data_IF_131614971966
#
_entry.id   IF_131614971966
#
_cell.length_a   1.000
_cell.length_b   1.000
_cell.length_c   1.000
_cell.angle_alpha   90.00
_cell.angle_beta   90.00
_cell.angle_gamma   90.00
#
_symmetry.space_group_name_H-M   'P 1'
#
loop_
_entity.id
_entity.type
_entity.pdbx_description
1 polymer ?
#
# COMPACT_ATOMS: atom_id res chain seq x y z
N UNK A 1 -35.17 -2.84 58.07
CA UNK A 1 -35.16 -3.43 56.85
C UNK A 1 -35.95 -2.98 55.64
N UNK A 2 -35.53 -1.49 55.90
CA UNK A 2 -35.66 -0.52 54.43
C UNK A 2 -34.27 -0.10 53.65
N UNK A 3 -33.59 0.05 54.52
CA UNK A 3 -31.76 0.21 53.54
C UNK A 3 -31.27 -0.81 53.34
N UNK A 4 -31.76 -2.20 53.16
CA UNK A 4 -30.81 -3.36 52.77
C UNK A 4 -31.20 -3.62 50.84
N UNK A 5 -32.92 -3.46 50.97
CA UNK A 5 -33.59 -3.60 49.30
C UNK A 5 -32.92 -2.26 48.63
N UNK A 6 -32.53 -1.34 49.25
CA UNK A 6 -31.73 0.02 47.97
C UNK A 6 -30.55 -0.44 47.48
N UNK A 7 -29.12 -1.16 48.58
CA UNK A 7 -28.62 -1.65 47.88
C UNK A 7 -28.09 -3.06 46.88
N UNK A 8 -29.08 -3.87 47.40
CA UNK A 8 -29.72 -5.08 46.21
C UNK A 8 -30.11 -4.47 44.52
N UNK A 9 -30.81 -3.21 45.04
CA UNK A 9 -31.55 -2.88 43.51
C UNK A 9 -30.50 -1.86 42.78
N UNK A 10 -29.45 -1.51 43.29
CA UNK A 10 -28.12 -0.58 42.89
C UNK A 10 -26.86 -2.00 42.50
N UNK A 11 -26.98 -2.54 43.19
CA UNK A 11 -26.01 -3.35 42.46
C UNK A 11 -26.17 -4.42 41.09
N UNK A 12 -27.52 -4.88 41.27
CA UNK A 12 -28.13 -5.46 40.14
C UNK A 12 -28.19 -4.39 39.01
N UNK A 13 -28.17 -3.00 39.13
CA UNK A 13 -28.44 -1.68 38.14
C UNK A 13 -26.77 -1.84 37.46
N UNK A 14 -25.62 -1.96 38.16
CA UNK A 14 -24.71 -2.15 38.14
C UNK A 14 -24.07 -2.76 37.21
N UNK A 15 -24.50 -4.26 37.19
CA UNK A 15 -24.12 -5.79 36.58
C UNK A 15 -24.88 -5.13 35.08
N UNK A 16 -26.06 -4.83 34.81
CA UNK A 16 -26.57 -4.63 33.71
C UNK A 16 -25.75 -3.76 32.53
N UNK A 17 -24.96 -2.72 32.90
CA UNK A 17 -23.99 -1.77 32.24
C UNK A 17 -22.97 -2.50 32.03
N UNK A 18 -22.29 -3.85 32.32
CA UNK A 18 -20.75 -4.54 32.16
C UNK A 18 -21.24 -4.82 30.54
N UNK A 19 -22.28 -5.30 30.21
CA UNK A 19 -22.67 -6.55 28.79
C UNK A 19 -22.59 -5.90 27.33
N UNK A 20 -21.87 -4.81 27.30
CA UNK A 20 -21.82 -4.70 25.84
C UNK A 20 -20.42 -4.25 25.03
N UNK A 21 -19.23 -5.22 25.85
CA UNK A 21 -18.17 -5.33 25.38
C UNK A 21 -18.24 -6.68 23.79
N UNK A 22 -18.71 -5.98 22.41
CA UNK A 22 -18.61 -6.36 21.26
C UNK A 22 -17.55 -7.34 21.60
N UNK A 23 -17.59 -9.02 21.50
CA UNK A 23 -16.89 -9.84 21.54
C UNK A 23 -16.65 -10.43 20.10
N UNK A 24 -15.39 -9.15 19.63
CA UNK A 24 -15.02 -9.74 17.77
C UNK A 24 -15.57 -10.64 17.87
N UNK A 25 -16.09 -11.57 17.25
CA UNK A 25 -16.06 -12.81 16.63
C UNK A 25 -14.42 -13.12 16.13
N UNK A 26 -13.69 -13.89 16.03
CA UNK A 26 -12.99 -14.96 15.53
C UNK A 26 -13.42 -15.99 14.83
N UNK A 27 -13.12 -16.07 13.39
CA UNK A 27 -13.76 -17.52 12.47
C UNK A 27 -12.02 -18.03 12.04
N UNK A 28 -11.67 -19.01 12.99
CA UNK A 28 -10.10 -19.90 12.74
C UNK A 28 -9.26 -18.53 12.61
N UNK A 29 -9.24 -17.83 14.11
CA UNK A 29 -8.15 -16.73 14.13
C UNK A 29 -8.31 -15.94 13.96
N UNK A 30 -9.18 -15.57 12.52
CA UNK A 30 -8.72 -14.49 12.01
C UNK A 30 -10.40 -13.27 12.62
N UNK A 31 -10.33 -12.12 12.40
CA UNK A 31 -11.77 -11.37 12.88
C UNK A 31 -12.95 -11.22 11.98
N UNK A 32 -13.99 -11.78 12.29
CA UNK A 32 -14.93 -11.72 12.14
C UNK A 32 -15.73 -10.52 11.60
N UNK A 33 -15.64 -9.74 10.40
CA UNK A 33 -15.79 -8.43 10.78
C UNK A 33 -16.52 -8.61 9.35
N UNK A 34 -17.58 -8.09 8.39
CA UNK A 34 -17.84 -7.52 7.09
C UNK A 34 -18.80 -6.15 6.84
N UNK A 35 -19.03 -6.30 6.15
CA UNK A 35 -19.67 -5.15 5.49
C UNK A 35 -20.61 -4.50 6.44
N UNK A 36 -21.34 -5.16 7.09
CA UNK A 36 -22.60 -5.07 8.14
C UNK A 36 -22.45 -4.42 9.05
N UNK A 37 -21.26 -5.07 9.93
CA UNK A 37 -20.87 -4.58 11.06
C UNK A 37 -20.09 -3.21 11.02
N UNK A 38 -19.20 -3.11 9.68
CA UNK A 38 -18.38 -1.85 8.93
C UNK A 38 -19.71 -0.68 9.02
N UNK A 39 -20.70 -1.14 8.47
CA UNK A 39 -21.83 -0.06 8.78
C UNK A 39 -22.02 0.28 9.21
N UNK A 40 -22.49 -0.78 10.29
CA UNK A 40 -23.46 -0.44 12.06
C UNK A 40 -22.12 0.67 12.63
N UNK A 41 -21.00 0.13 12.46
CA UNK A 41 -19.48 1.19 13.37
C UNK A 41 -19.70 2.67 12.36
N UNK A 42 -20.04 2.95 11.44
CA UNK A 42 -20.13 4.17 10.57
C UNK A 42 -18.57 4.88 10.62
N UNK A 43 -17.68 3.76 10.28
CA UNK A 43 -16.02 4.36 9.76
C UNK A 43 -15.68 2.55 9.12
N UNK A 44 -14.90 3.20 7.67
CA UNK A 44 -13.98 2.27 6.90
C UNK A 44 -12.42 2.45 7.61
N UNK A 45 -12.17 1.40 8.38
CA UNK A 45 -10.31 1.85 8.26
C UNK A 45 -10.05 0.86 7.27
N UNK A 46 -9.08 1.50 7.05
CA UNK A 46 -8.32 1.76 5.29
C UNK A 46 -6.49 1.54 6.13
N UNK A 47 -6.27 0.49 5.50
CA UNK A 47 -4.70 -0.09 5.60
C UNK A 47 -4.11 0.80 4.36
N UNK A 48 -3.06 1.40 4.68
CA UNK A 48 -2.34 1.99 3.04
C UNK A 48 -0.79 1.86 3.54
N UNK A 49 0.45 1.93 2.84
CA UNK A 49 2.04 2.71 2.70
C UNK A 49 1.97 4.12 2.44
N UNK A 50 2.92 4.90 2.61
CA UNK A 50 3.66 5.65 2.22
C UNK A 50 4.65 5.39 1.41
N UNK A 51 3.60 6.41 0.11
CA UNK A 51 4.32 6.35 -1.35
C UNK A 51 3.61 7.41 -2.48
N UNK A 52 4.47 7.86 -3.01
CA UNK A 52 3.68 8.75 -3.78
C UNK A 52 2.10 7.98 -4.76
N UNK A 53 2.26 6.80 -4.65
CA UNK A 53 1.23 6.16 -5.27
C UNK A 53 -0.12 5.87 -4.15
N UNK A 54 0.37 5.83 -2.85
CA UNK A 54 -0.43 5.60 -2.25
C UNK A 54 -1.12 6.47 -1.26
N UNK A 55 -0.34 6.75 -0.35
CA UNK A 55 -0.87 8.01 0.35
C UNK A 55 0.74 9.16 1.13
N UNK A 56 0.51 10.28 1.00
CA UNK A 56 1.61 11.01 1.77
C UNK A 56 0.66 12.07 2.21
N UNK A 57 1.37 12.93 2.77
CA UNK A 57 1.07 14.50 3.61
C UNK A 57 1.76 15.54 2.31
N UNK A 58 1.28 16.08 1.99
CA UNK A 58 1.26 17.44 1.04
C UNK A 58 0.98 18.47 1.92
N UNK A 59 2.32 19.64 2.43
CA UNK A 59 1.89 20.70 3.20
C UNK A 59 0.81 20.76 4.03
N UNK A 60 0.31 19.64 4.49
CA UNK A 60 -0.42 19.51 5.78
C UNK A 60 -1.27 19.03 5.48
N UNK A 61 -1.52 18.55 3.84
CA UNK A 61 -2.71 17.99 2.85
C UNK A 61 -2.85 16.53 2.93
N UNK A 62 -3.33 15.71 3.24
CA UNK A 62 -3.66 14.57 3.02
C UNK A 62 -3.90 14.23 1.62
N UNK A 63 -2.84 13.11 0.46
CA UNK A 63 -2.50 13.17 -0.99
C UNK A 63 -2.52 11.77 -0.91
N UNK A 64 -2.45 10.95 -2.50
CA UNK A 64 -2.20 9.49 -2.59
C UNK A 64 -3.49 9.27 -3.67
N UNK A 65 -3.17 8.32 -4.96
CA UNK A 65 -4.25 7.85 -5.28
C UNK A 65 -4.71 7.01 -4.99
N UNK A 66 -4.36 6.05 -4.41
CA UNK A 66 -4.84 4.76 -3.79
C UNK A 66 -5.62 5.32 -2.27
N UNK A 67 -5.27 6.74 -1.54
CA UNK A 67 -6.02 6.95 -0.75
C UNK A 67 -7.40 7.97 -1.24
N UNK A 68 -7.20 8.78 -2.42
CA UNK A 68 -8.36 8.98 -3.14
C UNK A 68 -9.49 8.44 -3.36
N UNK A 69 -9.12 7.09 -4.03
CA UNK A 69 -9.88 6.09 -4.44
C UNK A 69 -10.67 5.66 -3.01
N UNK A 70 -9.89 5.14 -2.20
CA UNK A 70 -10.51 4.91 -0.64
C UNK A 70 -11.31 5.42 0.03
N UNK A 71 -11.09 7.24 -0.40
CA UNK A 71 -12.06 7.81 0.00
C UNK A 71 -13.50 7.95 -0.64
N UNK A 72 -13.13 8.14 -1.96
CA UNK A 72 -14.36 7.86 -2.82
C UNK A 72 -15.02 6.71 -2.27
N UNK A 73 -14.65 5.78 -2.43
CA UNK A 73 -14.77 4.26 -1.95
C UNK A 73 -15.79 4.40 -0.59
N UNK A 74 -15.23 4.78 0.33
CA UNK A 74 -16.16 5.07 1.97
C UNK A 74 -16.93 5.87 1.82
N UNK A 75 -17.23 7.14 0.76
CA UNK A 75 -17.74 8.00 0.88
C UNK A 75 -19.21 7.77 0.20
N UNK A 76 -19.31 6.79 -0.85
CA UNK A 76 -20.39 5.68 -1.58
C UNK A 76 -21.16 4.89 -0.95
N UNK A 77 -20.38 4.35 0.37
CA UNK A 77 -20.99 3.90 1.85
C UNK A 77 -21.85 4.50 2.38
N UNK A 78 -21.48 5.67 2.82
CA UNK A 78 -21.81 6.19 3.63
C UNK A 78 -20.85 6.39 5.00
N UNK A 79 -19.66 5.57 4.62
CA UNK A 79 -18.33 5.94 5.55
C UNK A 79 -17.72 6.97 5.90
N UNK A 80 -17.03 7.13 7.33
CA UNK A 80 -15.69 8.04 7.22
C UNK A 80 -15.16 7.03 6.94
N UNK A 81 -13.89 7.49 6.28
CA UNK A 81 -12.67 7.48 6.30
C UNK A 81 -11.86 7.02 7.19
N UNK A 82 -11.19 6.09 7.95
CA UNK A 82 -9.95 6.18 8.86
C UNK A 82 -8.73 5.58 8.51
N UNK A 83 -7.61 6.09 8.36
CA UNK A 83 -6.27 5.61 7.40
C UNK A 83 -5.79 5.15 8.40
N UNK A 84 -5.04 3.71 8.67
CA UNK A 84 -3.89 3.61 9.08
C UNK A 84 -2.40 3.32 8.62
N UNK A 85 -1.56 3.93 8.66
CA UNK A 85 -0.23 3.66 7.63
C UNK A 85 0.40 2.74 8.23
N UNK A 86 0.81 1.68 7.15
CA UNK A 86 1.91 0.71 7.50
C UNK A 86 2.69 0.08 6.14
N UNK A 87 3.68 0.73 6.49
CA UNK A 87 4.77 0.54 5.05
C UNK A 87 5.16 -0.77 4.64
N UNK A 88 5.18 -2.38 5.95
CA UNK A 88 5.49 -3.10 5.55
C UNK A 88 4.48 -4.11 4.91
N UNK A 89 3.89 -4.19 3.84
CA UNK A 89 3.21 -5.21 3.35
C UNK A 89 2.55 -6.49 4.00
N UNK A 90 3.45 -7.51 4.35
CA UNK A 90 3.35 -8.40 4.84
C UNK A 90 2.61 -7.73 6.79
N UNK A 91 3.27 -7.21 6.92
CA UNK A 91 2.69 -6.31 8.36
C UNK A 91 1.77 -6.02 8.11
N UNK A 92 1.06 -5.35 7.08
CA UNK A 92 -0.33 -4.51 6.65
C UNK A 92 -1.21 -5.46 6.85
N UNK A 93 -0.77 -6.81 5.91
CA UNK A 93 -1.80 -8.17 5.43
C UNK A 93 -2.16 -8.87 6.86
N UNK A 94 -1.24 -8.85 8.03
CA UNK A 94 -1.13 -8.90 9.44
C UNK A 94 -2.32 -8.59 10.46
N UNK A 95 -1.82 -7.12 9.97
CA UNK A 95 -2.86 -5.85 10.82
C UNK A 95 -4.78 -6.31 10.00
N UNK A 96 -4.40 -6.30 8.76
CA UNK A 96 -6.25 -6.58 8.20
C UNK A 96 -6.41 -8.34 9.10
N UNK A 97 -5.90 -9.41 8.60
CA UNK A 97 -6.34 -10.58 9.53
C UNK A 97 -6.81 -10.50 11.55
N UNK A 98 -5.59 -9.55 11.92
CA UNK A 98 -6.56 -9.43 13.27
C UNK A 98 -7.49 -8.50 13.91
N UNK A 99 -8.16 -7.49 12.32
CA UNK A 99 -9.35 -6.62 12.63
C UNK A 99 -8.98 -5.56 12.88
N UNK A 100 -7.28 -5.44 12.54
CA UNK A 100 -6.89 -3.93 12.76
C UNK A 100 -6.99 -2.63 11.63
N UNK A 101 -7.59 -2.91 10.77
CA UNK A 101 -8.04 -2.37 9.02
C UNK A 101 -9.41 -3.68 8.44
N UNK A 102 -9.56 -2.88 7.92
CA UNK A 102 -11.18 -3.53 6.98
C UNK A 102 -10.52 -3.86 5.29
N UNK A 103 -9.68 -2.64 5.09
CA UNK A 103 -9.20 -3.12 3.44
C UNK A 103 -8.17 -2.11 3.58
N UNK A 104 -7.10 -3.01 2.70
CA UNK A 104 -5.93 -2.59 2.19
C UNK A 104 -5.91 -2.00 0.61
N UNK A 105 -5.95 -0.38 1.16
CA UNK A 105 -6.19 0.74 -0.25
C UNK A 105 -4.79 0.48 -0.21
N UNK A 106 -3.90 -0.39 -1.07
CA UNK A 106 -2.13 -0.69 -1.63
C UNK A 106 -2.66 -1.66 -2.43
N UNK A 107 -1.45 -1.16 -3.77
CA UNK A 107 -1.02 -2.34 -4.39
C UNK A 107 -0.51 -3.68 -3.61
N UNK A 108 -1.25 -4.32 -3.33
CA UNK A 108 -0.74 -5.55 -2.31
C UNK A 108 -0.40 -6.57 -3.67
N UNK A 109 0.49 -7.28 -3.82
CA UNK A 109 1.15 -8.44 -4.49
C UNK A 109 0.12 -9.31 -4.39
N UNK A 110 -0.68 -10.15 -5.69
CA UNK A 110 -1.63 -11.30 -5.56
C UNK A 110 -0.59 -12.53 -5.52
N UNK A 111 -0.32 -13.26 -4.26
CA UNK A 111 0.46 -14.16 -4.30
C UNK A 111 -0.21 -15.37 -3.76
N UNK A 112 0.42 -16.85 -3.60
CA UNK A 112 -0.28 -17.85 -2.99
C UNK A 112 -0.04 -17.77 -1.73
N UNK A 113 0.42 -17.06 -1.06
CA UNK A 113 1.23 -17.21 0.59
C UNK A 113 -0.10 -16.39 0.84
N UNK A 114 -1.16 -15.65 0.82
CA UNK A 114 -2.24 -15.00 1.57
C UNK A 114 -3.44 -15.30 0.76
N UNK A 115 -3.56 -16.84 -0.50
CA UNK A 115 -4.56 -17.09 -1.00
C UNK A 115 -5.52 -17.43 0.04
N UNK A 116 -5.11 -18.13 1.38
CA UNK A 116 -6.57 -18.49 2.00
C UNK A 116 -6.80 -17.62 3.17
N UNK A 117 -5.90 -16.50 3.76
CA UNK A 117 -6.57 -15.35 4.52
C UNK A 117 -6.89 -14.02 3.70
N UNK A 118 -7.00 -14.07 2.44
CA UNK A 118 -7.15 -12.52 1.76
C UNK A 118 -8.36 -12.64 0.66
N UNK A 119 -9.14 -12.02 0.49
CA UNK A 119 -10.09 -11.60 -1.14
C UNK A 119 -9.37 -10.60 -1.69
N UNK A 120 -8.70 -10.62 -3.05
CA UNK A 120 -8.19 -9.42 -3.06
C UNK A 120 -9.62 -8.93 -4.31
N UNK A 121 -9.32 -7.56 -4.14
CA UNK A 121 -10.34 -6.66 -4.81
C UNK A 121 -10.47 -5.34 -5.14
N UNK A 122 -11.31 -4.61 -6.58
CA UNK A 122 -11.03 -3.59 -6.77
C UNK A 122 -10.31 -3.99 -8.02
N UNK A 123 -10.02 -2.79 -8.67
CA UNK A 123 -8.83 -2.93 -9.86
C UNK A 123 -7.40 -3.51 -9.71
N UNK A 124 -7.26 -4.66 -10.84
CA UNK A 124 -6.04 -5.14 -10.70
C UNK A 124 -5.16 -4.73 -11.31
N UNK A 125 -3.65 -4.70 -11.04
CA UNK A 125 -2.67 -3.58 -11.80
C UNK A 125 -2.13 -4.77 -11.92
N UNK A 126 -1.63 -4.27 -12.94
CA UNK A 126 -0.42 -4.95 -13.77
C UNK A 126 0.77 -3.95 -13.55
N UNK A 127 2.12 -4.58 -12.80
CA UNK A 127 3.72 -4.02 -12.70
C UNK A 127 4.37 -5.01 -12.66
N UNK A 128 5.54 -3.89 -12.88
CA UNK A 128 7.32 -5.13 -13.14
C UNK A 128 8.26 -3.93 -12.18
N UNK A 129 9.48 -4.50 -12.32
CA UNK A 129 10.49 -4.46 -11.19
C UNK A 129 10.89 -3.33 -12.81
N UNK A 130 11.73 -2.65 -12.55
CA UNK A 130 12.73 -2.00 -13.61
C UNK A 130 13.89 -1.42 -12.92
N UNK A 131 15.34 -1.58 -13.32
CA UNK A 131 16.19 -0.74 -12.81
C UNK A 131 15.72 0.84 -13.09
N UNK A 132 16.13 1.47 -12.25
CA UNK A 132 16.23 2.89 -12.12
C UNK A 132 17.60 3.33 -12.07
N UNK A 133 18.50 3.97 -13.38
CA UNK A 133 19.39 4.74 -13.87
C UNK A 133 19.37 6.04 -14.21
N UNK A 134 20.41 6.53 -14.14
CA UNK A 134 20.56 8.24 -15.21
C UNK A 134 20.72 7.96 -16.71
N UNK A 135 20.19 8.73 -17.18
CA UNK A 135 19.92 8.74 -18.88
C UNK A 135 21.51 9.09 -19.52
N UNK A 136 22.37 8.00 -20.51
CA UNK A 136 23.54 8.45 -20.84
C UNK A 136 23.79 7.64 -21.38
N UNK A 137 25.34 7.43 -22.46
CA UNK A 137 25.64 6.52 -23.09
C UNK A 137 26.20 5.10 -22.33
N UNK A 138 26.41 5.15 -21.24
CA UNK A 138 26.90 4.18 -20.17
C UNK A 138 25.50 3.30 -19.74
N UNK A 139 24.08 3.85 -20.40
CA UNK A 139 22.85 3.03 -19.46
C UNK A 139 22.63 1.88 -19.67
N UNK A 140 22.50 1.14 -18.84
CA UNK A 140 22.02 -0.47 -19.23
C UNK A 140 21.47 -1.06 -20.46
N UNK A 141 21.56 -1.79 -21.01
CA UNK A 141 19.98 -1.97 -21.95
C UNK A 141 19.59 -3.26 -21.95
N UNK A 142 20.91 -4.65 -20.92
CA UNK A 142 20.52 -5.83 -20.97
C UNK A 142 20.48 -5.57 -19.51
N UNK A 143 20.05 -6.82 -18.66
CA UNK A 143 20.12 -7.50 -17.33
C UNK A 143 21.58 -8.52 -17.63
N UNK A 144 21.80 -8.77 -18.67
CA UNK A 144 23.03 -9.15 -18.64
C UNK A 144 24.84 -8.24 -18.40
N UNK A 145 24.35 -6.68 -18.21
CA UNK A 145 25.41 -5.89 -17.90
C UNK A 145 25.13 -5.25 -16.57
N UNK A 146 24.14 -6.27 -15.83
CA UNK A 146 24.38 -5.69 -14.05
C UNK A 146 25.41 -6.58 -13.51
N UNK A 147 26.42 -7.54 -13.72
CA UNK A 147 27.67 -8.23 -12.76
C UNK A 147 28.50 -6.94 -13.16
N UNK A 148 28.85 -7.29 -12.08
CA UNK A 148 30.23 -5.87 -11.56
C UNK A 148 28.91 -4.61 -11.51
N UNK A 149 28.17 -4.39 -11.16
CA UNK A 149 27.35 -3.06 -11.06
C UNK A 149 27.04 -3.17 -9.38
N UNK A 150 27.05 -1.60 -8.68
CA UNK A 150 26.77 -1.76 -7.03
C UNK A 150 24.81 -1.38 -7.50
N UNK A 151 23.63 -2.01 -7.24
CA UNK A 151 22.48 -2.15 -7.27
C UNK A 151 21.86 -1.80 -5.80
N UNK A 152 21.70 -0.75 -5.18
CA UNK A 152 21.17 -0.48 -3.71
C UNK A 152 19.64 -0.56 -4.21
N UNK A 153 19.26 -1.14 -3.04
CA UNK A 153 17.53 -1.62 -2.71
C UNK A 153 16.79 -1.69 -1.58
N UNK A 154 15.93 -1.56 -1.53
CA UNK A 154 15.24 -1.84 0.04
C UNK A 154 14.66 -3.28 0.26
N UNK A 155 14.45 -3.63 1.54
CA UNK A 155 14.47 -5.20 1.74
C UNK A 155 12.96 -5.51 1.24
N UNK A 156 12.63 -7.04 0.84
CA UNK A 156 11.48 -7.09 0.46
C UNK A 156 11.45 -7.84 -0.71
N UNK A 157 10.68 -7.84 -1.82
CA UNK A 157 10.52 -8.08 -3.02
C UNK A 157 11.55 -7.42 -4.28
N UNK A 158 12.08 -6.31 -3.55
CA UNK A 158 13.04 -5.84 -4.78
C UNK A 158 14.56 -6.83 -4.54
N UNK A 159 14.70 -6.71 -3.01
CA UNK A 159 15.96 -7.24 -3.07
C UNK A 159 15.67 -9.05 -3.62
N UNK A 160 14.79 -9.32 -3.33
CA UNK A 160 14.49 -11.31 -3.28
C UNK A 160 14.45 -11.16 -5.15
N UNK A 161 14.19 -10.17 -5.63
CA UNK A 161 14.09 -10.00 -7.31
C UNK A 161 15.67 -10.11 -7.58
N UNK A 162 16.22 -9.28 -6.92
CA UNK A 162 17.78 -8.79 -7.32
C UNK A 162 18.66 -10.22 -7.20
N UNK A 163 18.35 -10.58 -5.86
CA UNK A 163 19.32 -11.82 -5.68
C UNK A 163 18.91 -12.86 -6.59
N UNK A 164 17.58 -13.21 -6.93
CA UNK A 164 17.13 -14.25 -7.81
C UNK A 164 17.95 -13.81 -9.22
N UNK A 165 17.86 -12.63 -10.13
CA UNK A 165 18.45 -12.59 -11.32
C UNK A 165 19.95 -12.53 -11.13
N UNK A 166 21.19 -12.48 -9.58
CA UNK A 166 22.04 -12.57 -9.19
C UNK A 166 22.58 -13.82 -10.01
N UNK A 167 21.61 -14.92 -9.35
CA UNK A 167 21.95 -16.36 -9.35
C UNK A 167 21.28 -16.89 -10.70
N UNK A 168 20.44 -16.14 -11.48
CA UNK A 168 20.16 -16.53 -12.97
C UNK A 168 21.56 -15.77 -14.27
N UNK A 169 21.61 -15.01 -13.71
CA UNK A 169 22.91 -14.67 -14.25
C UNK A 169 24.41 -14.88 -13.95
N UNK A 170 24.39 -16.25 -12.85
CA UNK A 170 26.12 -16.29 -11.97
C UNK A 170 26.55 -16.00 -11.52
N UNK A 171 25.78 -15.06 -10.93
CA UNK A 171 26.37 -14.26 -10.20
C UNK A 171 26.76 -13.19 -10.55
N UNK A 172 27.82 -12.06 -9.25
CA UNK A 172 28.45 -10.74 -9.86
C UNK A 172 27.84 -9.08 -9.73
N UNK A 173 26.35 -9.02 -9.85
CA UNK A 173 26.01 -8.00 -8.93
C UNK A 173 25.91 -7.94 -7.56
N UNK A 174 27.02 -6.31 -7.41
CA UNK A 174 26.86 -6.20 -5.60
C UNK A 174 25.77 -5.65 -5.41
N UNK A 175 25.09 -6.09 -4.51
CA UNK A 175 23.47 -6.13 -4.02
C UNK A 175 23.65 -5.61 -2.67
N UNK A 176 23.15 -4.02 -2.49
CA UNK A 176 23.36 -3.44 -1.16
C UNK A 176 21.66 -3.59 -0.67
N UNK A 177 21.55 -4.15 0.03
CA UNK A 177 20.26 -3.68 1.01
C UNK A 177 20.41 -2.91 2.25
N UNK A 178 19.71 -1.90 1.82
CA UNK A 178 19.42 -0.61 2.89
C UNK A 178 18.47 -1.11 3.63
N UNK A 179 18.94 -1.29 4.81
CA UNK A 179 17.91 -1.76 5.80
C UNK A 179 17.47 -0.41 7.18
N UNK A 180 16.79 0.64 6.34
CA UNK A 180 16.66 1.96 7.23
C UNK A 180 15.05 1.77 7.58
N UNK A 181 14.34 1.75 7.85
CA UNK A 181 12.83 1.94 8.32
C UNK A 181 12.14 3.65 7.73
N UNK A 182 13.76 4.68 7.54
CA UNK A 182 13.45 5.62 7.19
C UNK A 182 13.60 6.08 5.60
N UNK A 183 14.32 4.87 5.24
CA UNK A 183 14.39 4.88 3.60
C UNK A 183 13.62 4.25 2.69
N UNK A 184 12.85 4.63 1.88
CA UNK A 184 11.94 4.61 0.70
C UNK A 184 12.76 4.29 -0.37
N UNK A 185 11.87 3.06 -1.48
CA UNK A 185 12.00 3.47 -2.74
C UNK A 185 12.37 4.54 -3.72
N UNK A 186 11.78 5.67 -3.48
CA UNK A 186 11.95 6.85 -3.61
C UNK A 186 12.97 7.57 -3.66
N UNK A 187 13.21 7.27 -2.35
CA UNK A 187 14.33 7.84 -1.95
C UNK A 187 15.81 7.33 -2.44
N UNK A 188 15.79 6.42 -2.47
CA UNK A 188 16.88 5.58 -3.50
C UNK A 188 16.52 5.89 -4.82
N UNK A 189 15.16 6.11 -5.42
CA UNK A 189 15.49 7.06 -7.02
C UNK A 189 16.10 8.31 -6.75
N UNK A 190 15.63 9.21 -5.73
CA UNK A 190 16.27 10.65 -5.56
C UNK A 190 17.36 10.53 -5.58
N UNK A 191 18.32 9.31 -4.93
CA UNK A 191 19.57 8.92 -4.75
C UNK A 191 20.30 9.26 -6.20
N UNK A 192 19.84 8.14 -6.85
CA UNK A 192 20.15 8.00 -8.64
C UNK A 192 19.96 9.16 -9.03
N UNK A 193 19.32 10.14 -9.23
CA UNK A 193 18.63 10.86 -10.05
C UNK A 193 19.60 12.04 -9.38
N UNK A 194 20.48 12.02 -8.07
CA UNK A 194 21.39 13.35 -7.98
C UNK A 194 22.61 12.43 -8.02
N UNK A 195 23.36 11.25 -8.34
CA UNK A 195 24.31 10.98 -8.53
C UNK A 195 24.63 10.41 -7.38
N UNK A 196 24.14 10.29 -6.46
CA UNK A 196 25.03 9.52 -5.41
C UNK A 196 24.84 7.89 -5.22
N UNK A 197 24.40 7.09 -5.65
CA UNK A 197 24.17 5.98 -6.15
C UNK A 197 23.95 5.99 -8.01
N UNK A 198 24.51 4.81 -8.35
CA UNK A 198 24.41 4.86 -10.21
C UNK A 198 22.60 3.71 -10.32
N UNK A 199 22.14 3.03 -9.23
CA UNK A 199 21.60 1.77 -9.77
C UNK A 199 20.39 1.67 -8.23
N UNK A 200 19.06 1.57 -8.84
CA UNK A 200 18.02 1.02 -8.27
C UNK A 200 17.19 0.37 -8.57
N UNK A 201 16.43 0.11 -7.73
CA UNK A 201 14.93 -1.36 -8.26
C UNK A 201 13.60 -0.31 -7.55
N UNK A 202 12.48 -0.37 -8.61
CA UNK A 202 11.09 0.11 -8.22
C UNK A 202 10.36 -0.35 -9.13
N UNK A 203 9.19 -0.25 -8.67
CA UNK A 203 8.34 -0.89 -9.61
C UNK A 203 8.08 0.44 -10.79
N UNK A 204 7.30 0.14 -11.81
CA UNK A 204 7.64 0.84 -13.15
C UNK A 204 7.02 2.02 -12.62
N UNK A 205 5.47 2.13 -12.44
CA UNK A 205 4.38 2.84 -11.61
C UNK A 205 5.04 4.32 -10.86
N UNK A 206 5.93 3.42 -9.86
CA UNK A 206 6.73 4.79 -9.07
C UNK A 206 7.57 5.25 -9.86
N UNK A 207 8.50 4.12 -10.48
CA UNK A 207 9.60 4.82 -11.44
C UNK A 207 9.56 5.83 -12.41
N UNK A 208 7.82 5.46 -13.07
CA UNK A 208 6.92 6.33 -13.54
C UNK A 208 6.95 7.93 -13.33
N UNK A 209 6.13 7.84 -12.08
CA UNK A 209 6.32 9.21 -11.60
C UNK A 209 7.21 9.74 -11.27
N UNK A 210 8.29 8.98 -10.52
CA UNK A 210 9.57 10.14 -10.20
C UNK A 210 10.16 10.44 -11.29
N UNK A 211 10.12 9.78 -12.61
CA UNK A 211 10.38 10.20 -13.85
C UNK A 211 10.10 11.52 -14.49
N UNK A 212 9.20 11.73 -13.82
CA UNK A 212 8.63 13.17 -14.14
C UNK A 212 8.88 14.15 -13.27
N UNK A 213 9.57 14.01 -12.06
CA UNK A 213 10.72 14.58 -11.60
C UNK A 213 11.62 15.06 -11.88
N UNK A 214 12.50 13.91 -12.06
CA UNK A 214 14.01 13.66 -12.54
C UNK A 214 13.84 13.47 -13.93
N UNK A 215 13.79 14.01 -14.98
CA UNK A 215 13.85 13.99 -16.53
C UNK A 215 15.08 12.81 -16.76
N UNK A 216 15.86 13.09 -16.26
CA UNK A 216 17.39 12.05 -16.45
C UNK A 216 17.63 11.06 -15.38
N UNK A 217 16.62 10.52 -15.60
CA UNK A 217 15.85 9.37 -15.30
C UNK A 217 15.58 8.10 -16.64
N UNK A 218 16.12 7.50 -16.55
CA UNK A 218 16.10 5.85 -17.50
C UNK A 218 15.40 4.62 -16.39
N UNK A 219 14.16 4.16 -16.96
CA UNK A 219 13.41 3.36 -16.52
C UNK A 219 12.85 2.35 -17.15
N UNK A 220 13.66 2.40 -18.57
CA UNK A 220 13.72 1.20 -19.32
C UNK A 220 13.91 -0.26 -19.11
N UNK A 221 15.07 -0.66 -18.31
CA UNK A 221 15.50 -1.92 -18.13
C UNK A 221 14.88 -2.71 -17.31
N UNK A 222 13.69 -3.11 -17.79
CA UNK A 222 12.93 -4.22 -16.78
C UNK A 222 13.59 -5.52 -16.61
N UNK A 223 13.04 -6.10 -15.30
CA UNK A 223 14.20 -7.24 -14.34
C UNK A 223 13.44 -8.19 -13.74
N UNK A 224 12.04 -7.80 -13.71
CA UNK A 224 11.05 -9.22 -13.46
C UNK A 224 9.84 -9.46 -14.40
N UNK A 225 9.03 -10.20 -14.41
CA UNK A 225 7.70 -10.18 -15.00
C UNK A 225 7.07 -9.41 -14.47
N UNK A 226 5.60 -9.52 -14.91
CA UNK A 226 4.33 -8.98 -14.71
C UNK A 226 3.81 -9.24 -13.17
N UNK A 227 3.86 -8.39 -12.71
CA UNK A 227 3.32 -9.22 -11.06
C UNK A 227 1.85 -8.38 -11.32
N UNK A 228 0.49 -9.33 -10.84
CA UNK A 228 -0.65 -8.69 -10.94
C UNK A 228 -0.97 -7.90 -9.05
N UNK A 229 -1.33 -6.80 -8.78
CA UNK A 229 -1.72 -6.40 -7.51
C UNK A 229 -3.17 -5.94 -7.67
N UNK A 230 -3.78 -6.18 -6.46
CA UNK A 230 -4.98 -5.20 -6.38
C UNK A 230 -4.87 -4.84 -4.47
N UNK A 231 -6.20 -4.06 -4.49
CA UNK A 231 -6.50 -4.11 -2.88
C UNK A 231 -7.11 -5.41 -2.33
N UNK A 232 -7.15 -5.69 -1.42
CA UNK A 232 -7.33 -6.63 -0.43
C UNK A 232 -8.43 -6.12 0.57
N UNK A 233 -9.33 -7.47 1.10
CA UNK A 233 -9.91 -7.31 2.32
C UNK A 233 -9.55 -9.05 2.99
N UNK A 234 -10.07 -9.13 4.13
CA UNK A 234 -9.67 -10.51 4.98
C UNK A 234 -10.37 -11.74 4.08
N UNK A 235 -10.47 -12.90 4.33
CA UNK A 235 -11.10 -13.56 3.48
C UNK A 235 -12.47 -13.98 4.57
N UNK A 236 -12.72 -13.76 5.59
CA UNK A 236 -14.17 -13.30 6.45
C UNK A 236 -14.81 -12.15 5.82
N UNK A 237 -14.40 -11.03 4.66
CA UNK A 237 -15.20 -10.12 4.37
C UNK A 237 -15.88 -10.27 3.01
N UNK A 238 -16.54 -10.96 2.49
CA UNK A 238 -16.47 -11.39 0.90
C UNK A 238 -17.49 -10.12 0.75
N UNK A 239 -18.51 -9.57 1.59
CA UNK A 239 -19.44 -8.59 1.08
C UNK A 239 -18.55 -7.48 0.85
N UNK A 240 -17.80 -6.44 1.36
CA UNK A 240 -16.92 -5.90 1.65
C UNK A 240 -16.25 -5.93 0.05
N UNK A 241 -15.34 -7.28 0.02
CA UNK A 241 -14.94 -7.23 -1.33
C UNK A 241 -15.99 -7.14 -2.47
N UNK A 242 -17.29 -7.55 -2.68
CA UNK A 242 -18.40 -7.42 -3.67
C UNK A 242 -18.50 -5.87 -3.55
N UNK A 243 -18.64 -5.36 -2.52
CA UNK A 243 -19.20 -3.88 -2.79
C UNK A 243 -17.86 -2.90 -3.38
N UNK A 244 -16.74 -3.91 -3.22
CA UNK A 244 -15.23 -2.58 -3.69
C UNK A 244 -15.27 -2.77 -5.24
N UNK A 245 -15.38 -4.49 -5.68
CA UNK A 245 -15.36 -4.69 -7.11
C UNK A 245 -16.49 -3.44 -7.90
N UNK A 246 -18.10 -3.85 -7.41
CA UNK A 246 -18.97 -2.50 -7.77
C UNK A 246 -18.72 -1.66 -8.15
N UNK A 247 -18.14 -0.81 -6.93
CA UNK A 247 -17.90 0.49 -7.29
C UNK A 247 -16.87 0.56 -7.90
N UNK A 248 -15.94 0.17 -7.92
CA UNK A 248 -14.76 0.37 -9.10
C UNK A 248 -15.30 -0.01 -10.21
N UNK A 249 -16.04 -0.88 -10.72
CA UNK A 249 -16.75 -1.32 -11.80
C UNK A 249 -17.54 -0.12 -12.13
N UNK A 250 -17.97 0.11 -11.61
CA UNK A 250 -19.22 1.74 -11.98
C UNK A 250 -18.20 2.87 -11.82
N UNK A 251 -17.23 3.45 -11.45
CA UNK A 251 -16.78 4.42 -11.04
C UNK A 251 -15.62 4.23 -11.83
N UNK A 252 -14.90 3.15 -12.37
CA UNK A 252 -13.45 3.54 -13.04
C UNK A 252 -13.70 4.22 -14.35
N UNK A 253 -14.75 4.36 -15.46
CA UNK A 253 -15.09 5.99 -16.30
C UNK A 253 -15.71 7.16 -16.08
N UNK A 254 -15.51 7.16 -14.39
CA UNK A 254 -16.24 8.40 -13.76
C UNK A 254 -15.37 9.42 -14.16
N UNK A 255 -15.66 10.62 -14.11
CA UNK A 255 -14.78 12.24 -13.81
C UNK A 255 -14.04 12.39 -12.99
N UNK A 256 -14.57 11.89 -11.92
CA UNK A 256 -13.95 11.59 -10.56
C UNK A 256 -12.77 11.17 -10.51
N UNK A 257 -12.80 9.37 -10.97
CA UNK A 257 -12.19 8.82 -11.10
C UNK A 257 -10.49 9.46 -11.78
N UNK A 258 -11.02 9.68 -13.50
CA UNK A 258 -10.36 10.59 -14.13
C UNK A 258 -9.30 11.28 -13.56
N UNK A 259 -9.98 12.55 -12.77
CA UNK A 259 -9.39 13.35 -12.68
C UNK A 259 -8.08 13.12 -11.45
N UNK A 260 -8.33 11.93 -10.12
CA UNK A 260 -7.88 11.35 -9.74
C UNK A 260 -6.46 10.76 -10.60
N UNK A 261 -6.60 10.25 -11.15
CA UNK A 261 -5.54 9.23 -12.06
C UNK A 261 -4.84 10.44 -12.72
N UNK A 262 -5.56 11.39 -13.43
CA UNK A 262 -4.39 12.31 -14.14
C UNK A 262 -3.55 13.55 -13.21
N UNK A 263 -4.48 12.97 -11.86
CA UNK A 263 -3.67 14.66 -10.98
C UNK A 263 -2.14 13.32 -10.57
N UNK A 264 -2.26 12.48 -10.53
CA UNK A 264 -1.07 11.33 -10.19
C UNK A 264 -0.10 10.84 -11.19
N UNK A 265 -0.90 10.40 -12.53
CA UNK A 265 -0.10 9.95 -13.56
C UNK A 265 0.19 10.64 -14.91
N UNK A 266 -0.40 11.91 -14.82
CA UNK A 266 -0.45 12.73 -16.16
C UNK A 266 -0.05 13.91 -16.19
N UNK A 267 -0.09 14.70 -14.96
CA UNK A 267 -0.13 16.13 -14.53
C UNK A 267 1.33 16.62 -14.01
N UNK A 268 2.19 17.00 -14.63
CA UNK A 268 3.20 17.61 -14.32
C UNK A 268 3.52 18.87 -13.84
N UNK A 269 2.76 18.82 -12.35
CA UNK A 269 2.85 20.14 -11.83
C UNK A 269 3.75 19.34 -10.67
N UNK A 270 5.10 19.78 -10.60
CA UNK A 270 6.21 20.15 -9.63
C UNK A 270 5.33 20.38 -8.37
N UNK A 271 5.30 19.53 -7.49
CA UNK A 271 5.50 19.92 -6.11
C UNK A 271 7.04 20.51 -5.43
N UNK A 272 7.41 21.62 -5.13
CA UNK A 272 8.79 21.83 -4.93
C UNK A 272 9.31 21.25 -4.33
N UNK A 273 10.64 20.83 -4.37
CA UNK A 273 11.38 19.42 -4.25
C UNK A 273 11.53 19.76 -2.61
N UNK A 274 11.24 19.72 -2.16
CA UNK A 274 11.62 19.71 -0.49
C UNK A 274 10.47 19.46 0.68
N UNK A 275 9.47 18.81 0.24
CA UNK A 275 7.97 18.20 1.00
C UNK A 275 7.67 16.93 0.88
N UNK A 276 7.88 16.34 0.08
CA UNK A 276 7.50 15.06 -0.16
C UNK A 276 8.47 13.85 1.05
N UNK A 277 9.56 14.08 1.41
CA UNK A 277 10.58 13.33 1.99
C UNK A 277 10.76 13.64 3.09
N UNK A 278 10.19 14.95 3.82
CA UNK A 278 10.15 15.11 5.23
C UNK A 278 8.86 14.78 6.48
N UNK A 279 8.64 13.31 6.68
CA UNK A 279 8.06 12.94 7.41
C UNK A 279 9.30 12.65 8.77
N UNK A 280 9.19 13.43 9.62
CA UNK A 280 9.32 13.13 10.63
C UNK A 280 8.74 12.44 11.88
#
# INVERSE_FOLDING_TARGET
MKLSYVFWSVLCLSLLFYSCQSRKGTVNGEAAIDLPEIMERGELVVLTANSSTSYFNYRGEPMGFQYELAQQFARSLGLKLKLKVVNNPSEMVRCLIRGEGDLVAYNLDITNAWKDSLIYCGEENITHQVIVQRRGKDALKDVTQLPGKEVYTTSGKYYDRLMNLNSELGGGINVHKVETDSVSEENLITWVAEGKIDYTVATNEIAKINRTYYPNLDIGLVISFDQRSSWAVRKTSPLLAEAADKWHKENINSSEFKASARRYFELNKRPTHGSILSVK
#
